data_IF_707148286153
#
_entry.id   IF_707148286153
#
_cell.length_a   1.000
_cell.length_b   1.000
_cell.length_c   1.000
_cell.angle_alpha   90.00
_cell.angle_beta   90.00
_cell.angle_gamma   90.00
#
_symmetry.space_group_name_H-M   'P 1'
#
loop_
_entity.id
_entity.type
_entity.pdbx_description
1 polymer ?
#
# COMPACT_ATOMS: atom_id res chain seq x y z
N UNK A 1 -12.39 6.99 -8.10
CA UNK A 1 -10.71 6.18 -7.64
C UNK A 1 -11.42 4.58 -7.68
N UNK A 2 -10.68 3.72 -8.18
CA UNK A 2 -10.83 2.65 -8.36
C UNK A 2 -11.44 1.79 -7.03
N UNK A 3 -12.50 0.53 -7.05
CA UNK A 3 -12.88 -0.08 -6.24
C UNK A 3 -11.56 -1.29 -5.89
N UNK A 4 -11.25 -1.42 -4.86
CA UNK A 4 -10.58 -2.55 -4.55
C UNK A 4 -11.54 -3.69 -3.97
N UNK A 5 -10.76 -4.90 -4.14
CA UNK A 5 -12.06 -5.94 -3.41
C UNK A 5 -12.48 -5.69 -2.28
N UNK A 6 -12.23 -4.74 -1.37
CA UNK A 6 -12.87 -4.85 0.30
C UNK A 6 -13.19 -3.26 0.89
N UNK A 7 -13.45 -2.46 -0.14
CA UNK A 7 -13.63 -1.27 -0.23
C UNK A 7 -13.55 -0.31 -0.98
N UNK A 8 -14.24 0.46 -0.48
CA UNK A 8 -14.16 2.24 -1.88
C UNK A 8 -13.01 3.23 -1.80
N UNK A 9 -12.05 3.93 -2.18
CA UNK A 9 -11.15 4.63 -2.05
C UNK A 9 -11.69 6.10 -2.53
N UNK A 10 -11.63 6.79 -2.11
CA UNK A 10 -11.95 8.89 -2.06
C UNK A 10 -10.52 9.31 -2.04
N UNK A 11 -10.71 10.42 -3.39
CA UNK A 11 -9.47 11.31 -2.68
C UNK A 11 -10.72 12.39 -1.60
N UNK A 12 -9.43 12.60 -0.84
CA UNK A 12 -9.86 13.83 0.30
C UNK A 12 -8.85 15.19 0.28
N UNK A 13 -9.68 15.91 1.06
CA UNK A 13 -8.81 17.35 1.31
C UNK A 13 -8.51 17.65 2.72
N UNK A 14 -7.63 17.95 3.43
CA UNK A 14 -7.30 18.25 4.70
C UNK A 14 -7.54 19.31 4.91
N UNK A 15 -7.88 19.76 6.18
CA UNK A 15 -7.94 21.76 6.33
C UNK A 15 -6.46 22.20 6.00
N UNK A 16 -5.39 21.38 5.80
CA UNK A 16 -4.28 22.42 5.24
C UNK A 16 -4.09 21.92 3.57
N UNK A 17 -4.70 21.91 3.21
CA UNK A 17 -4.79 21.73 1.63
C UNK A 17 -3.86 20.83 1.22
N UNK A 18 -3.66 19.82 1.96
CA UNK A 18 -2.93 18.25 1.90
C UNK A 18 -4.01 17.41 1.26
N UNK A 19 -3.43 16.74 0.26
CA UNK A 19 -4.51 15.83 0.01
C UNK A 19 -4.15 14.54 0.16
N UNK A 20 -5.20 13.51 0.63
CA UNK A 20 -5.30 12.38 0.89
C UNK A 20 -6.41 11.42 0.49
N UNK A 21 -5.79 9.86 0.77
CA UNK A 21 -6.86 8.81 0.05
C UNK A 21 -7.53 8.63 1.16
N UNK A 22 -8.44 8.21 1.06
CA UNK A 22 -9.59 7.87 2.20
C UNK A 22 -10.57 6.48 1.57
N UNK A 23 -9.82 5.17 2.03
CA UNK A 23 -10.07 3.86 1.84
C UNK A 23 -11.14 3.47 2.92
N UNK A 24 -12.43 3.43 2.57
CA UNK A 24 -13.55 2.86 3.67
C UNK A 24 -13.46 1.39 3.47
N UNK A 25 -13.39 0.39 4.37
CA UNK A 25 -13.97 -1.04 4.66
C UNK A 25 -14.95 -1.09 5.08
N UNK A 26 -15.78 -2.03 4.06
CA UNK A 26 -17.06 -3.01 4.42
C UNK A 26 -17.02 -3.87 5.52
N UNK A 27 -18.02 -3.66 6.30
CA UNK A 27 -18.24 -4.34 7.52
C UNK A 27 -18.42 -5.74 6.96
N UNK A 28 -18.60 -6.04 6.06
CA UNK A 28 -19.47 -6.88 5.89
C UNK A 28 -18.83 -8.78 5.60
N UNK A 29 -17.73 -8.34 5.18
CA UNK A 29 -16.30 -9.24 5.36
C UNK A 29 -15.42 -9.81 5.78
N UNK A 30 -15.06 -9.96 7.14
CA UNK A 30 -14.22 -9.93 8.05
C UNK A 30 -14.67 -9.25 9.33
N UNK A 31 -14.02 -9.85 10.42
CA UNK A 31 -13.93 -9.48 11.42
C UNK A 31 -13.48 -7.80 12.03
N UNK A 32 -12.82 -7.40 10.97
CA UNK A 32 -12.23 -6.05 11.19
C UNK A 32 -10.77 -6.78 10.82
N UNK A 33 -9.99 -7.69 10.70
CA UNK A 33 -8.77 -8.45 10.44
C UNK A 33 -8.25 -7.14 9.35
N UNK A 34 -8.18 -6.91 8.51
CA UNK A 34 -8.09 -5.69 7.62
C UNK A 34 -7.44 -5.03 7.94
N UNK A 35 -8.26 -4.11 8.83
CA UNK A 35 -7.94 -2.78 9.73
C UNK A 35 -7.15 -2.59 10.63
N UNK A 36 -6.88 -3.95 11.47
CA UNK A 36 -6.27 -4.21 12.54
C UNK A 36 -4.87 -4.49 11.85
N UNK A 37 -4.26 -5.60 11.08
CA UNK A 37 -3.41 -5.55 10.52
C UNK A 37 -2.82 -4.12 9.48
N UNK A 38 -3.28 -3.37 9.05
CA UNK A 38 -3.18 -2.27 8.25
C UNK A 38 -2.56 -1.39 9.60
N UNK A 39 -3.50 -0.99 10.27
CA UNK A 39 -2.88 -0.50 10.98
C UNK A 39 -1.91 -0.39 12.50
N UNK A 40 -1.87 -1.73 12.41
CA UNK A 40 -0.54 -2.46 13.53
C UNK A 40 0.19 -2.43 12.57
N UNK A 41 0.62 -2.73 11.29
CA UNK A 41 1.75 -3.08 10.18
C UNK A 41 2.51 -1.69 9.93
N UNK A 42 1.31 -0.81 9.28
CA UNK A 42 1.98 0.42 8.61
C UNK A 42 2.02 1.81 9.24
N UNK A 43 1.22 1.51 11.05
CA UNK A 43 1.68 2.53 11.91
C UNK A 43 2.92 2.59 12.36
N UNK A 44 4.25 1.51 11.92
CA UNK A 44 5.37 1.27 12.46
C UNK A 44 6.41 1.48 11.46
N UNK A 45 6.30 1.71 10.01
CA UNK A 45 6.39 1.91 8.74
C UNK A 45 6.73 3.41 8.13
N UNK A 46 7.98 3.28 7.86
CA UNK A 46 8.88 4.72 7.63
C UNK A 46 9.51 4.47 6.45
N UNK A 47 9.19 4.31 5.12
CA UNK A 47 9.93 4.28 4.16
C UNK A 47 9.72 4.58 2.68
N UNK A 48 10.80 5.20 2.00
CA UNK A 48 10.30 5.89 0.89
C UNK A 48 9.66 4.98 -0.01
N UNK A 49 9.44 3.64 0.20
CA UNK A 49 9.09 2.38 -0.88
C UNK A 49 7.65 1.68 -0.30
N UNK A 50 7.23 2.63 0.87
CA UNK A 50 5.53 2.24 0.91
C UNK A 50 5.19 3.22 1.59
N UNK A 51 3.83 3.38 1.19
CA UNK A 51 2.92 4.24 0.91
C UNK A 51 2.54 4.54 2.80
N UNK A 52 2.24 5.82 2.69
CA UNK A 52 2.20 6.27 4.28
C UNK A 52 0.54 6.21 4.44
N UNK A 53 0.58 5.93 5.63
CA UNK A 53 -0.57 5.62 6.69
C UNK A 53 -0.62 6.89 7.67
N UNK A 54 -1.59 8.11 6.90
CA UNK A 54 -1.60 9.43 7.88
C UNK A 54 -2.18 8.95 8.92
N UNK A 55 -3.48 8.26 8.69
CA UNK A 55 -4.43 7.91 10.04
C UNK A 55 -5.40 7.14 9.80
N UNK A 56 -6.58 6.94 10.79
CA UNK A 56 -7.58 5.93 10.79
C UNK A 56 -8.43 6.67 11.39
N UNK A 57 -9.49 5.74 11.44
CA UNK A 57 -11.01 6.08 11.94
C UNK A 57 -11.53 4.43 12.04
N UNK A 58 -12.15 4.67 13.26
CA UNK A 58 -12.89 3.45 13.78
C UNK A 58 -14.19 3.90 14.69
N UNK A 59 -14.78 4.60 14.36
CA UNK A 59 -16.28 5.03 14.62
C UNK A 59 -17.41 3.79 14.54
N UNK A 60 -17.71 3.61 15.52
CA UNK A 60 -19.32 2.56 15.43
C UNK A 60 -18.54 1.12 14.77
N UNK A 61 -19.50 0.85 13.56
CA UNK A 61 -19.36 0.06 12.48
C UNK A 61 -18.35 0.62 11.25
N UNK A 62 -18.10 1.65 11.22
CA UNK A 62 -17.23 2.21 10.38
C UNK A 62 -15.66 2.38 10.25
N UNK A 63 -15.05 1.49 9.34
CA UNK A 63 -13.40 1.77 9.87
C UNK A 63 -13.37 2.56 8.24
N UNK A 64 -12.32 3.31 8.20
CA UNK A 64 -11.67 4.16 7.16
C UNK A 64 -10.07 3.96 7.91
N UNK A 65 -9.15 4.42 6.52
CA UNK A 65 -7.82 4.09 6.57
C UNK A 65 -7.47 5.50 5.73
N UNK A 66 -6.65 6.02 6.35
CA UNK A 66 -6.11 7.79 5.56
C UNK A 66 -4.78 7.26 5.13
N UNK A 67 -4.65 7.84 3.98
CA UNK A 67 -2.96 7.50 2.96
C UNK A 67 -2.90 8.59 2.66
N UNK A 68 -1.41 8.94 2.28
CA UNK A 68 -0.92 9.85 1.46
C UNK A 68 -1.97 9.54 0.24
N UNK A 69 -1.64 10.68 -0.42
CA UNK A 69 -2.11 10.85 -1.90
C UNK A 69 -1.11 10.34 -2.94
N UNK A 70 -1.38 9.26 -3.63
CA UNK A 70 -0.76 8.86 -4.63
C UNK A 70 -1.31 9.24 -5.99
N UNK A 71 -0.99 10.35 -6.69
CA UNK A 71 -1.52 10.41 -7.98
C UNK A 71 -1.49 9.77 -9.23
N UNK A 72 -0.36 8.72 -9.50
CA UNK A 72 -0.08 8.34 -10.79
C UNK A 72 -0.95 6.75 -10.65
N UNK A 73 -1.71 6.31 -9.39
CA UNK A 73 -2.11 4.93 -9.73
C UNK A 73 -1.58 3.67 -9.16
N UNK A 74 -1.96 2.93 -9.43
CA UNK A 74 -1.26 1.62 -9.15
C UNK A 74 -0.58 1.19 -10.36
N UNK A 75 0.51 0.40 -10.65
CA UNK A 75 1.41 -0.19 -11.65
C UNK A 75 0.91 -0.83 -12.62
N UNK A 76 -0.06 -1.25 -12.19
CA UNK A 76 -0.89 -2.58 -13.24
C UNK A 76 -1.95 -1.89 -13.92
N UNK A 77 -2.16 -0.32 -14.30
CA UNK A 77 -2.62 0.08 -14.95
C UNK A 77 -1.25 1.34 -16.38
N UNK A 78 -0.73 0.78 -15.83
CA UNK A 78 0.99 0.88 -17.08
C UNK A 78 1.37 -0.43 -17.64
N UNK A 79 1.29 -1.40 -17.20
CA UNK A 79 1.79 -2.55 -17.86
C UNK A 79 0.58 -3.55 -17.97
N UNK A 80 -0.57 -3.20 -17.70
CA UNK A 80 -1.94 -4.25 -17.91
C UNK A 80 -2.54 -3.87 -19.36
N UNK A 81 -2.47 -3.02 -20.51
CA UNK A 81 -2.83 -2.62 -21.28
C UNK A 81 -3.53 -3.40 -22.30
N UNK A 82 -4.81 -3.24 -22.00
CA UNK A 82 -5.78 -4.17 -23.20
C UNK A 82 -5.54 -3.60 -24.63
N UNK A 83 -5.08 -2.49 -25.11
CA UNK A 83 -4.87 -1.64 -26.56
C UNK A 83 -3.13 -1.50 -27.05
N UNK A 84 -2.51 -2.13 -26.22
CA UNK A 84 -0.97 -2.24 -27.03
C UNK A 84 -0.56 -0.75 -26.90
N UNK A 85 -1.12 0.17 -26.16
CA UNK A 85 -0.82 1.31 -25.92
C UNK A 85 -0.44 1.98 -24.81
N UNK A 86 0.60 0.77 -24.30
CA UNK A 86 0.93 1.17 -23.02
C UNK A 86 2.41 1.30 -22.59
N UNK A 87 2.80 2.12 -23.03
CA UNK A 87 4.56 2.58 -22.89
C UNK A 87 4.55 3.84 -22.44
N UNK A 88 3.92 4.74 -21.70
CA UNK A 88 4.30 5.62 -20.92
C UNK A 88 5.26 5.83 -19.84
N UNK A 89 5.45 4.38 -19.81
CA UNK A 89 6.87 4.35 -18.58
C UNK A 89 8.11 3.34 -19.60
N UNK A 90 8.85 4.02 -19.73
CA UNK A 90 10.23 3.09 -20.32
C UNK A 90 10.94 2.06 -19.59
N UNK A 91 11.13 1.39 -20.03
CA UNK A 91 11.77 0.01 -20.06
C UNK A 91 13.15 0.49 -18.49
N UNK A 92 13.88 1.29 -18.63
CA UNK A 92 14.39 2.08 -17.31
C UNK A 92 13.52 2.77 -16.41
N UNK A 93 12.30 3.07 -16.47
CA UNK A 93 11.86 3.25 -15.17
C UNK A 93 11.01 2.22 -14.74
N UNK A 94 10.55 1.37 -15.59
CA UNK A 94 10.18 0.03 -15.06
C UNK A 94 11.37 -0.32 -13.90
N UNK A 95 12.59 -0.74 -14.38
CA UNK A 95 13.90 -1.52 -13.88
C UNK A 95 14.07 -0.38 -12.00
N UNK A 96 14.24 0.86 -12.11
CA UNK A 96 14.02 1.64 -11.37
C UNK A 96 12.45 1.37 -10.38
N UNK A 97 11.70 1.29 -10.61
CA UNK A 97 10.35 0.56 -10.01
C UNK A 97 10.60 -0.75 -9.22
N UNK A 98 10.92 -1.48 -10.01
CA UNK A 98 11.03 -3.20 -9.94
C UNK A 98 12.34 -2.66 -8.63
N UNK A 99 13.46 -1.62 -8.60
CA UNK A 99 14.29 -1.77 -7.54
C UNK A 99 14.14 -0.90 -6.03
N UNK A 100 13.07 -0.28 -6.36
CA UNK A 100 12.30 0.29 -5.86
C UNK A 100 11.29 -0.51 -4.79
N UNK A 101 10.78 -1.34 -5.39
CA UNK A 101 10.03 -2.86 -4.99
C UNK A 101 10.77 -3.56 -4.00
N UNK A 102 11.99 -3.94 -4.58
CA UNK A 102 12.65 -4.50 -3.50
C UNK A 102 13.36 -3.84 -2.17
N UNK A 103 13.80 -2.82 -2.74
CA UNK A 103 14.46 -1.94 -1.48
C UNK A 103 12.97 -1.67 -0.16
N UNK A 104 12.20 -1.28 -0.66
CA UNK A 104 10.58 -1.40 -0.02
C UNK A 104 10.61 -2.48 0.91
N UNK A 105 10.54 -4.14 0.13
CA UNK A 105 9.94 -5.30 0.48
C UNK A 105 11.57 -5.74 1.84
N UNK A 106 12.73 -5.46 1.22
CA UNK A 106 13.83 -5.52 2.22
C UNK A 106 14.22 -4.67 3.36
N UNK A 107 13.67 -3.53 3.20
CA UNK A 107 12.88 -2.96 4.43
C UNK A 107 12.28 -3.19 5.66
N UNK A 108 10.62 -3.96 5.42
CA UNK A 108 10.07 -4.59 5.58
C UNK A 108 10.13 -6.01 6.62
N UNK A 109 11.47 -6.71 5.66
CA UNK A 109 12.08 -7.98 6.28
C UNK A 109 13.10 -7.69 7.19
N UNK A 110 13.79 -6.64 7.20
CA UNK A 110 15.32 -6.55 8.00
C UNK A 110 15.60 -5.04 8.92
N UNK A 111 14.83 -4.25 8.04
CA UNK A 111 14.70 -3.03 8.31
C UNK A 111 13.86 -2.24 9.97
N UNK A 112 13.12 -3.27 9.86
CA UNK A 112 11.70 -2.75 10.82
C UNK A 112 12.11 -3.70 12.16
N UNK A 113 11.64 -3.56 13.27
CA UNK A 113 11.93 -4.20 14.64
C UNK A 113 11.92 -5.46 14.64
N UNK A 114 10.27 -5.34 13.98
CA UNK A 114 9.80 -7.07 13.78
C UNK A 114 9.35 -7.20 11.99
N UNK A 115 9.71 -8.30 11.51
CA UNK A 115 9.64 -8.79 10.02
C UNK A 115 8.32 -8.50 9.74
N UNK A 116 7.94 -7.78 8.83
CA UNK A 116 6.69 -7.41 7.96
C UNK A 116 7.00 -9.00 6.80
N UNK A 117 5.52 -9.38 6.54
CA UNK A 117 5.44 -10.27 5.27
C UNK A 117 3.76 -9.93 4.84
N UNK A 118 4.49 -9.31 3.55
CA UNK A 118 3.25 -8.26 2.82
C UNK A 118 2.21 -9.65 2.69
N UNK A 119 2.43 -10.73 2.32
CA UNK A 119 1.95 -11.94 1.63
C UNK A 119 1.03 -11.37 0.34
N UNK A 120 0.65 -9.80 -0.38
CA UNK A 120 -0.14 -9.88 -1.50
C UNK A 120 0.59 -8.65 -2.42
N UNK A 121 2.04 -9.12 -2.37
CA UNK A 121 2.81 -8.32 -3.54
C UNK A 121 2.28 -8.27 -5.17
N UNK A 122 1.77 -7.50 -5.42
CA UNK A 122 1.24 -7.38 -6.92
C UNK A 122 1.17 -5.97 -7.34
N UNK A 123 1.22 -6.03 -8.68
CA UNK A 123 1.16 -5.05 -9.50
C UNK A 123 0.09 -3.98 -8.85
N UNK A 124 -1.12 -4.48 -8.49
CA UNK A 124 -2.82 -3.81 -8.04
C UNK A 124 -1.81 -2.96 -6.52
N UNK A 125 -1.02 -3.18 -5.79
CA UNK A 125 -0.67 -2.99 -4.77
C UNK A 125 0.50 -2.07 -4.71
N UNK A 126 1.19 -1.61 -5.66
CA UNK A 126 2.06 -1.24 -6.25
C UNK A 126 1.50 0.95 -6.72
N UNK A 127 1.38 1.05 -5.84
CA UNK A 127 1.01 2.83 -6.10
C UNK A 127 2.37 3.56 -6.41
N UNK A 128 2.17 4.81 -7.16
CA UNK A 128 2.71 5.25 -8.17
C UNK A 128 2.86 7.11 -7.48
N UNK A 129 3.86 7.88 -7.18
CA UNK A 129 3.89 8.98 -6.42
C UNK A 129 3.87 10.07 -7.62
N UNK A 130 3.81 11.24 -7.72
CA UNK A 130 3.95 11.95 -8.74
C UNK A 130 5.37 11.95 -9.52
N UNK A 131 6.21 11.47 -9.40
CA UNK A 131 7.83 11.03 -9.81
C UNK A 131 7.53 9.45 -10.31
N UNK A 132 6.61 8.71 -10.06
CA UNK A 132 6.71 7.69 -10.74
C UNK A 132 7.28 6.71 -10.00
N UNK A 133 7.54 7.19 -8.83
CA UNK A 133 8.16 6.01 -7.38
C UNK A 133 7.13 4.84 -7.04
N UNK A 134 8.00 4.13 -7.03
CA UNK A 134 7.08 3.20 -6.15
C UNK A 134 6.94 3.19 -4.70
N UNK A 135 5.46 2.49 -4.43
CA UNK A 135 5.12 2.51 -3.00
C UNK A 135 4.30 1.13 -2.61
N UNK A 136 4.30 0.45 -1.74
CA UNK A 136 3.82 -0.75 -1.23
C UNK A 136 3.37 -0.59 -0.91
N UNK A 137 1.92 -1.22 -0.82
CA UNK A 137 0.40 -0.59 -0.15
C UNK A 137 -0.74 -1.57 -0.25
N UNK A 138 -1.54 -1.52 0.53
CA UNK A 138 -2.39 -2.89 0.82
C UNK A 138 -1.97 -3.63 1.90
N UNK A 139 -1.58 -3.77 3.12
CA UNK A 139 -0.85 -4.47 4.03
C UNK A 139 -2.43 -5.21 4.76
N UNK A 140 -3.70 -5.35 4.28
CA UNK A 140 -4.20 -6.00 4.95
C UNK A 140 -4.64 -7.50 4.83
N UNK A 141 -3.34 -8.24 4.35
CA UNK A 141 -2.88 -9.65 4.27
C UNK A 141 -1.43 -9.50 5.36
N UNK A 142 -1.09 -8.83 5.77
CA UNK A 142 0.44 -8.94 6.23
C UNK A 142 0.35 -9.38 7.73
N UNK A 143 1.64 -9.87 7.82
CA UNK A 143 1.54 -10.59 9.10
C UNK A 143 3.16 -9.98 9.93
N UNK A 144 3.14 -9.45 10.97
CA UNK A 144 3.66 -9.75 12.09
C UNK A 144 4.47 -10.84 12.16
N UNK A 145 6.44 -11.11 12.03
CA UNK A 145 6.96 -12.00 12.78
C UNK A 145 8.25 -11.74 13.04
N UNK A 146 8.12 -12.26 14.92
CA UNK A 146 9.25 -12.08 15.60
C UNK A 146 10.70 -12.40 14.70
N UNK A 147 12.03 -10.98 14.64
CA UNK A 147 13.12 -11.80 14.19
C UNK A 147 13.84 -13.44 15.03
N UNK A 148 13.72 -13.49 16.42
CA UNK A 148 13.90 -14.87 17.16
C UNK A 148 13.14 -15.85 16.05
N UNK A 149 11.87 -15.83 15.79
CA UNK A 149 11.09 -16.99 14.90
C UNK A 149 11.68 -17.11 13.33
N UNK A 150 12.56 -16.40 13.07
CA UNK A 150 12.57 -16.32 11.53
C UNK A 150 13.62 -17.65 10.47
N UNK A 151 13.76 -18.54 11.90
CA UNK A 151 14.24 -20.12 11.71
C UNK A 151 12.80 -20.43 10.61
N UNK A 152 12.41 -20.14 9.59
CA UNK A 152 11.37 -20.73 8.94
C UNK A 152 12.23 -21.51 8.19
N UNK A 153 11.98 -23.13 8.31
CA UNK A 153 12.50 -23.90 7.37
C UNK A 153 11.78 -23.59 6.08
#
# INVERSE_FOLDING_TARGET
MGQGGYGTVFKGKLSNDVFVAVKILNNSKGNGEEFINEVGSMGRIHHVNVARLVGYCADGFRRALIYEYLPNKSLEKYIFSANGKSHILGWEKLQDIALGIAKGIGYLHQGCDQQILHFDIKPHNILLDQNFNPKISDFGLAKLCSKENSVVL
#
